data_IF_530229368611
#
_entry.id   IF_530229368611
#
_cell.length_a   1.000
_cell.length_b   1.000
_cell.length_c   1.000
_cell.angle_alpha   90.00
_cell.angle_beta   90.00
_cell.angle_gamma   90.00
#
_symmetry.space_group_name_H-M   'P 1'
#
loop_
_entity.id
_entity.type
_entity.pdbx_description
1 polymer ?
#
# COMPACT_ATOMS: atom_id res chain seq x y z
N UNK A 1 8.23 -13.39 3.70
CA UNK A 1 7.52 -12.54 2.87
C UNK A 1 7.63 -13.56 1.38
N UNK A 2 5.88 -14.01 1.10
CA UNK A 2 5.38 -13.98 -0.69
C UNK A 2 4.24 -13.02 -0.92
N UNK A 3 4.52 -13.02 -1.72
CA UNK A 3 3.46 -11.82 -2.72
C UNK A 3 2.50 -12.60 -3.77
N UNK A 4 1.38 -12.43 -3.10
CA UNK A 4 0.24 -12.44 -3.88
C UNK A 4 -0.30 -11.12 -4.99
N UNK A 5 -0.14 -11.61 -5.99
CA UNK A 5 -0.46 -10.97 -7.16
C UNK A 5 -2.37 -11.12 -7.54
N UNK A 6 -2.78 -9.61 -7.51
CA UNK A 6 -3.91 -9.15 -7.41
C UNK A 6 -4.11 -8.37 -9.22
N UNK A 7 -5.55 -8.64 -9.34
CA UNK A 7 -5.98 -7.54 -10.61
C UNK A 7 -5.42 -6.05 -10.08
N UNK A 8 -5.10 -5.24 -10.68
CA UNK A 8 -4.50 -4.03 -10.60
C UNK A 8 -5.91 -3.05 -10.55
N UNK A 9 -6.20 -2.12 -9.06
CA UNK A 9 -6.76 -0.96 -8.87
C UNK A 9 -6.48 -0.27 -7.86
N UNK A 10 -7.06 1.14 -8.74
CA UNK A 10 -7.30 2.57 -8.51
C UNK A 10 -7.29 2.64 -6.84
N UNK A 11 -6.42 3.22 -6.21
CA UNK A 11 -6.57 3.96 -4.67
C UNK A 11 -6.09 5.00 -4.31
N UNK A 12 -5.86 5.54 -2.93
CA UNK A 12 -4.96 6.08 -2.78
C UNK A 12 -4.40 5.59 -1.52
N UNK A 13 -2.67 6.22 -1.24
CA UNK A 13 -2.31 5.94 -0.40
C UNK A 13 -1.83 6.93 0.42
N UNK A 14 -1.62 6.87 1.55
CA UNK A 14 -1.52 7.80 3.14
C UNK A 14 -0.28 8.65 3.08
N UNK A 15 0.48 9.22 2.94
CA UNK A 15 1.78 9.50 3.28
C UNK A 15 1.60 10.65 4.32
N UNK A 16 3.02 11.20 4.94
CA UNK A 16 2.98 12.28 5.65
C UNK A 16 3.79 13.61 5.03
N UNK A 17 2.97 14.79 5.14
CA UNK A 17 4.07 15.90 4.44
C UNK A 17 4.23 16.91 5.65
N UNK A 18 5.60 17.50 5.25
CA UNK A 18 6.29 18.06 6.25
C UNK A 18 5.06 19.11 6.87
N UNK A 19 4.93 19.21 8.23
CA UNK A 19 4.18 19.82 9.36
C UNK A 19 3.09 19.08 9.56
N UNK A 20 3.33 17.58 9.27
CA UNK A 20 2.35 16.55 10.46
C UNK A 20 1.36 16.57 9.96
N UNK A 21 0.76 16.60 8.94
CA UNK A 21 -0.25 16.42 8.11
C UNK A 21 -0.43 15.43 7.27
N UNK A 22 -1.67 14.92 7.02
CA UNK A 22 -1.77 13.50 6.36
C UNK A 22 -2.31 13.96 4.85
N UNK A 23 -1.54 13.71 3.69
CA UNK A 23 -2.22 13.66 2.71
C UNK A 23 -2.33 12.19 1.96
N UNK A 24 -3.95 11.91 1.23
CA UNK A 24 -3.86 10.91 0.22
C UNK A 24 -3.62 11.41 -0.89
N UNK A 25 -2.87 10.43 -1.79
CA UNK A 25 -2.45 10.73 -3.27
C UNK A 25 -2.87 9.46 -3.68
N UNK A 26 -3.82 9.56 -5.30
CA UNK A 26 -3.94 8.75 -5.69
C UNK A 26 -2.72 7.87 -5.89
N UNK A 27 -3.29 6.08 -6.37
CA UNK A 27 -2.04 5.03 -6.77
C UNK A 27 -2.77 3.92 -7.16
N UNK A 28 -2.15 3.73 -7.84
CA UNK A 28 -2.46 1.86 -7.95
C UNK A 28 -1.96 0.95 -7.05
N UNK A 29 -3.24 0.21 -6.68
CA UNK A 29 -2.13 -1.53 -6.26
C UNK A 29 -2.34 -2.30 -6.74
N UNK A 30 -0.91 -3.11 -6.84
CA UNK A 30 -0.69 -4.30 -7.92
C UNK A 30 -0.42 -5.56 -7.38
N UNK A 31 -0.15 -5.37 -5.96
CA UNK A 31 -0.13 -6.91 -5.64
C UNK A 31 0.37 -6.64 -4.13
N UNK A 32 -0.21 -7.62 -2.99
CA UNK A 32 0.03 -7.77 -1.58
C UNK A 32 1.12 -8.52 -0.75
N UNK A 33 1.88 -8.36 -0.16
CA UNK A 33 2.87 -9.24 0.45
C UNK A 33 2.59 -9.63 1.55
N UNK A 34 2.62 -10.50 2.37
CA UNK A 34 2.40 -11.19 3.07
C UNK A 34 3.49 -11.60 3.73
N UNK A 35 3.90 -11.59 5.38
CA UNK A 35 4.85 -11.64 5.93
C UNK A 35 4.64 -12.77 7.19
N UNK A 36 5.01 -14.10 6.64
CA UNK A 36 4.26 -15.14 7.48
C UNK A 36 5.16 -15.15 8.32
N UNK A 37 5.81 -14.50 9.72
CA UNK A 37 6.19 -15.31 10.76
C UNK A 37 4.67 -15.30 11.75
N UNK A 38 4.79 -16.46 12.10
CA UNK A 38 4.18 -17.32 13.31
C UNK A 38 4.22 -16.56 14.39
N UNK A 39 2.95 -15.83 14.69
CA UNK A 39 2.59 -15.48 16.26
C UNK A 39 2.44 -14.20 16.44
N UNK A 40 3.06 -12.87 15.27
CA UNK A 40 2.77 -11.81 15.64
C UNK A 40 1.70 -10.96 14.54
N UNK A 41 0.87 -10.47 14.68
CA UNK A 41 0.02 -9.75 13.48
C UNK A 41 0.29 -9.75 12.12
N UNK A 42 -0.31 -10.03 10.95
CA UNK A 42 0.10 -10.33 9.91
C UNK A 42 0.26 -8.74 9.04
N UNK A 43 1.50 -8.50 9.01
CA UNK A 43 1.34 -6.95 8.42
C UNK A 43 1.82 -6.95 6.98
N UNK A 44 0.43 -6.79 6.31
CA UNK A 44 0.20 -7.11 4.98
C UNK A 44 0.71 -5.63 4.43
N UNK A 45 1.70 -5.93 3.56
CA UNK A 45 2.10 -4.81 2.81
C UNK A 45 1.50 -4.95 1.46
N UNK A 46 1.14 -3.57 1.09
CA UNK A 46 0.11 -3.32 0.26
C UNK A 46 1.73 -2.68 -0.72
N UNK A 47 1.39 -3.47 -2.64
CA UNK A 47 2.58 -2.81 -3.59
C UNK A 47 2.20 -1.82 -4.33
N UNK A 48 2.19 -0.07 -4.09
CA UNK A 48 1.72 0.67 -4.59
C UNK A 48 2.34 1.33 -5.92
N UNK A 49 1.83 1.23 -7.22
CA UNK A 49 2.71 2.58 -7.88
C UNK A 49 1.81 4.07 -7.90
N UNK A 50 2.58 4.65 -8.01
CA UNK A 50 2.40 6.35 -7.74
C UNK A 50 2.09 6.62 -8.75
N UNK A 51 1.71 8.20 -8.86
CA UNK A 51 1.74 8.35 -10.15
C UNK A 51 3.13 8.93 -10.73
N UNK A 52 3.73 8.68 -10.43
CA UNK A 52 5.61 8.98 -10.98
C UNK A 52 5.59 7.88 -11.48
N UNK A 53 5.54 6.21 -11.04
CA UNK A 53 5.33 5.46 -11.57
C UNK A 53 6.61 4.57 -10.33
N UNK A 54 6.88 5.20 -9.38
CA UNK A 54 7.36 4.71 -8.45
C UNK A 54 6.74 3.48 -7.81
N UNK A 55 7.45 2.39 -7.74
CA UNK A 55 6.62 1.32 -6.67
C UNK A 55 7.40 1.53 -5.25
N UNK A 56 6.18 1.26 -4.40
CA UNK A 56 6.26 1.33 -2.80
C UNK A 56 5.44 0.50 -1.98
N UNK A 57 6.10 -0.13 -1.07
CA UNK A 57 5.65 -0.98 -0.32
C UNK A 57 4.88 0.05 0.60
N UNK A 58 3.91 -0.43 0.98
CA UNK A 58 3.31 0.15 2.39
C UNK A 58 2.25 -0.77 3.06
N UNK A 59 1.83 -0.39 4.47
CA UNK A 59 0.85 -1.03 5.08
C UNK A 59 -0.59 -0.77 4.83
N UNK A 60 -1.29 -2.00 4.48
CA UNK A 60 -2.77 -2.17 4.07
C UNK A 60 -3.69 -1.32 5.08
N UNK A 61 -3.68 -0.79 6.11
CA UNK A 61 -4.02 0.23 6.66
C UNK A 61 -3.63 2.12 6.22
N UNK A 62 -2.89 1.98 5.49
CA UNK A 62 -2.15 3.35 4.94
C UNK A 62 -2.81 3.51 3.23
N UNK A 63 -3.63 2.39 2.97
CA UNK A 63 -4.45 2.19 1.48
C UNK A 63 -5.78 2.02 1.45
N UNK A 64 -6.34 2.90 1.14
CA UNK A 64 -8.06 2.60 0.73
C UNK A 64 -8.09 2.65 -0.76
N UNK A 65 -9.43 1.95 -1.05
CA UNK A 65 -9.65 2.00 -2.86
C UNK A 65 -10.45 3.06 -2.88
N UNK A 66 -10.31 3.45 -4.11
CA UNK A 66 -11.56 4.67 -4.53
C UNK A 66 -12.51 3.67 -5.48
N UNK A 67 -13.95 4.34 -4.90
CA UNK A 67 -14.83 3.52 -5.72
C UNK A 67 -14.93 3.75 -7.78
#
# INVERSE_FOLDING_TARGET
MHTISIEPFEAEYKTKIMGGKDRWSPCQVIGVSVDGVHGSQSRFITIVEDEDGNLWPDTAELVRRTE
#
